data_IF_182282880652
#
_entry.id   IF_182282880652
#
_cell.length_a   1.000
_cell.length_b   1.000
_cell.length_c   1.000
_cell.angle_alpha   90.00
_cell.angle_beta   90.00
_cell.angle_gamma   90.00
#
_symmetry.space_group_name_H-M   'P 1'
#
loop_
_entity.id
_entity.type
_entity.pdbx_description
1 polymer ?
#
# COMPACT_ATOMS: atom_id res chain seq x y z
N UNK A 1 15.59 0.98 19.88
CA UNK A 1 15.45 1.01 18.56
C UNK A 1 14.50 0.06 17.80
N UNK A 2 13.55 0.22 18.40
CA UNK A 2 12.37 -0.84 18.03
C UNK A 2 12.34 0.52 16.33
N UNK A 3 12.20 1.81 16.30
CA UNK A 3 11.70 2.39 15.44
C UNK A 3 13.10 1.66 13.94
N UNK A 4 14.17 1.38 14.32
CA UNK A 4 14.47 1.62 12.96
C UNK A 4 14.42 -0.44 12.75
N UNK A 5 14.19 -1.20 13.90
CA UNK A 5 13.85 -2.36 13.23
C UNK A 5 12.55 -2.56 12.51
N UNK A 6 11.59 -1.50 12.69
CA UNK A 6 10.47 -1.73 11.83
C UNK A 6 10.80 -0.95 10.36
N UNK A 7 11.56 -0.42 10.27
CA UNK A 7 11.84 0.21 8.85
C UNK A 7 12.59 -1.02 8.16
N UNK A 8 13.18 -1.91 8.82
CA UNK A 8 14.27 -2.31 8.27
C UNK A 8 13.09 -3.87 7.88
N UNK A 9 12.03 -4.09 8.67
CA UNK A 9 11.34 -5.06 8.09
C UNK A 9 10.28 -4.91 7.13
N UNK A 10 10.59 -3.51 6.13
CA UNK A 10 9.60 -3.19 5.43
C UNK A 10 9.78 -4.01 4.22
N UNK A 11 8.84 -5.08 3.59
CA UNK A 11 9.66 -5.99 2.53
C UNK A 11 9.08 -5.65 1.18
N UNK A 12 9.83 -6.10 0.23
CA UNK A 12 9.61 -5.21 -0.90
C UNK A 12 8.27 -4.66 -1.47
N UNK A 13 7.43 -6.05 -0.91
CA UNK A 13 6.34 -5.51 -0.99
C UNK A 13 5.38 -4.37 -0.70
N UNK A 14 5.96 -4.47 0.73
CA UNK A 14 5.45 -3.15 1.25
C UNK A 14 5.65 -1.96 0.47
N UNK A 15 7.19 -1.63 0.03
CA UNK A 15 7.43 -0.82 -0.65
C UNK A 15 6.80 -0.61 -2.03
N UNK A 16 6.69 -1.57 -2.51
CA UNK A 16 5.79 -1.67 -3.62
C UNK A 16 4.65 -1.03 -3.36
N UNK A 17 3.72 -1.53 -2.45
CA UNK A 17 2.36 -1.16 -1.83
C UNK A 17 2.55 0.98 -1.83
N UNK A 18 3.67 1.20 -0.97
CA UNK A 18 3.67 2.49 -0.86
C UNK A 18 3.72 2.91 -2.17
N UNK A 19 4.62 2.81 -3.18
CA UNK A 19 4.46 3.87 -4.14
C UNK A 19 3.71 3.71 -5.02
N UNK A 20 2.92 2.66 -4.68
CA UNK A 20 1.63 2.53 -6.20
C UNK A 20 0.81 3.45 -5.30
N UNK A 21 0.59 3.72 -4.07
CA UNK A 21 -0.65 4.44 -3.35
C UNK A 21 0.04 6.16 -3.58
N UNK A 22 1.15 5.98 -3.81
CA UNK A 22 1.93 7.92 -4.12
C UNK A 22 1.34 7.99 -5.91
N UNK A 23 1.23 6.71 -6.36
CA UNK A 23 0.93 7.03 -7.69
C UNK A 23 -0.49 7.32 -8.53
N UNK A 24 -1.18 6.21 -7.24
CA UNK A 24 -2.53 6.27 -7.28
C UNK A 24 -3.50 7.44 -7.38
N UNK A 25 -2.49 7.82 -6.02
CA UNK A 25 -3.00 9.80 -5.82
C UNK A 25 -2.27 10.76 -6.84
N UNK A 26 -1.23 10.78 -7.65
CA UNK A 26 -1.09 11.45 -8.77
C UNK A 26 -1.54 11.31 -9.74
N UNK A 27 -2.11 9.93 -10.03
CA UNK A 27 -2.14 9.58 -11.61
C UNK A 27 -3.66 8.72 -11.44
N UNK A 28 -4.15 8.96 -10.31
CA UNK A 28 -5.70 7.65 -10.37
C UNK A 28 -4.66 6.68 -10.88
N UNK A 29 -6.22 5.11 -10.42
CA UNK A 29 -5.88 3.60 -10.04
C UNK A 29 -5.62 3.45 -12.07
N UNK A 30 -6.75 3.95 -12.73
CA UNK A 30 -6.88 3.85 -14.28
C UNK A 30 -5.72 4.23 -15.01
N UNK A 31 -5.13 5.46 -14.20
CA UNK A 31 -3.79 5.86 -15.03
C UNK A 31 -2.91 5.36 -14.79
N UNK A 32 -2.57 4.23 -13.71
CA UNK A 32 -1.12 3.74 -13.18
C UNK A 32 -1.71 2.20 -14.20
N UNK A 33 -0.58 2.67 -14.78
CA UNK A 33 -0.15 0.85 -15.42
C UNK A 33 0.99 0.10 -14.41
N UNK A 34 0.62 -1.11 -14.10
CA UNK A 34 2.22 -1.84 -13.71
C UNK A 34 3.30 -0.94 -14.09
N UNK A 35 3.55 -0.95 -15.41
CA UNK A 35 5.09 -0.89 -16.06
C UNK A 35 5.07 0.70 -15.08
N UNK A 36 4.33 1.41 -15.01
CA UNK A 36 4.63 2.74 -14.22
C UNK A 36 4.85 2.46 -12.96
N UNK A 37 4.59 1.62 -12.14
CA UNK A 37 4.77 1.03 -11.13
C UNK A 37 6.27 0.61 -10.71
N UNK A 38 6.38 0.13 -11.83
CA UNK A 38 7.92 -0.97 -12.03
C UNK A 38 8.65 0.07 -12.25
N UNK A 39 8.59 1.05 -12.58
CA UNK A 39 9.56 2.16 -12.71
C UNK A 39 10.08 3.17 -11.57
N UNK A 40 8.71 3.13 -11.08
CA UNK A 40 8.46 3.77 -9.81
C UNK A 40 9.45 3.48 -8.66
N UNK A 41 9.15 2.20 -8.50
CA UNK A 41 10.05 1.00 -7.61
C UNK A 41 11.68 1.08 -8.08
N UNK A 42 11.43 1.27 -9.03
CA UNK A 42 13.21 1.15 -9.84
C UNK A 42 13.40 -0.84 -9.93
N UNK A 43 12.31 -1.43 -10.81
CA UNK A 43 12.66 -2.97 -11.17
C UNK A 43 11.92 -2.92 -12.44
N UNK A 44 12.17 -4.07 -12.76
CA UNK A 44 11.97 -3.98 -14.04
C UNK A 44 10.07 -5.27 -13.84
N UNK A 45 9.16 -4.76 -14.71
CA UNK A 45 7.84 -5.48 -14.33
C UNK A 45 7.87 -6.31 -14.11
N UNK A 46 8.76 -7.46 -14.57
CA UNK A 46 9.01 -9.09 -14.23
C UNK A 46 9.04 -9.11 -12.85
N UNK A 47 9.72 -8.44 -12.45
CA UNK A 47 10.28 -8.88 -10.69
C UNK A 47 9.15 -7.91 -10.20
N UNK A 48 8.41 -7.51 -10.77
CA UNK A 48 7.51 -6.49 -9.83
C UNK A 48 6.14 -7.97 -9.42
N UNK A 49 5.78 -8.07 -10.59
CA UNK A 49 4.79 -9.68 -10.66
C UNK A 49 5.70 -10.77 -9.76
N UNK A 50 6.54 -11.03 -9.34
CA UNK A 50 6.70 -11.95 -8.51
C UNK A 50 6.27 -11.70 -6.91
N UNK A 51 6.31 -10.09 -6.88
CA UNK A 51 5.42 -9.76 -5.13
C UNK A 51 4.00 -9.38 -5.74
N UNK A 52 3.76 -9.19 -6.82
CA UNK A 52 2.49 -8.26 -6.81
C UNK A 52 1.49 -8.40 -8.25
N UNK A 53 0.59 -9.49 -7.94
CA UNK A 53 0.16 -10.06 -9.48
C UNK A 53 -0.54 -9.04 -10.39
N UNK A 54 -1.17 -8.09 -9.24
CA UNK A 54 -1.79 -7.05 -10.45
C UNK A 54 -2.30 -5.64 -9.29
N UNK A 55 -2.48 -4.35 -10.26
CA UNK A 55 -2.85 -4.12 -9.19
C UNK A 55 -4.06 -3.37 -8.31
N UNK A 56 -4.75 -4.07 -8.98
CA UNK A 56 -6.19 -4.39 -8.09
C UNK A 56 -5.89 -5.31 -7.15
N UNK A 57 -4.90 -6.02 -6.73
CA UNK A 57 -4.35 -6.61 -5.37
C UNK A 57 -3.99 -5.61 -4.47
N UNK A 58 -3.23 -4.40 -5.27
CA UNK A 58 -2.08 -3.65 -4.04
C UNK A 58 -3.73 -2.86 -3.61
N UNK A 59 -4.71 -2.23 -4.76
CA UNK A 59 -5.76 -1.68 -4.15
C UNK A 59 -6.75 -2.09 -3.59
N UNK A 60 -6.64 -3.78 -3.09
CA UNK A 60 -7.34 -4.36 -2.01
C UNK A 60 -7.02 -4.20 -0.53
N UNK A 61 -5.33 -4.18 -0.83
CA UNK A 61 -4.47 -4.09 0.39
C UNK A 61 -5.03 -2.67 1.23
N UNK A 62 -4.88 -1.81 0.07
CA UNK A 62 -4.93 -0.35 0.79
C UNK A 62 -5.99 -0.61 1.46
N UNK A 63 -6.88 -0.66 0.81
CA UNK A 63 -8.39 -0.02 1.17
C UNK A 63 -8.70 -1.11 2.29
N UNK A 64 -8.37 -2.45 2.64
CA UNK A 64 -8.02 -3.26 3.64
C UNK A 64 -7.73 -2.29 5.00
N UNK A 65 -6.25 -2.12 4.45
CA UNK A 65 -5.55 -0.98 5.63
C UNK A 65 -6.67 0.10 6.21
N UNK A 66 -6.97 1.14 5.54
CA UNK A 66 -7.77 2.10 5.83
C UNK A 66 -9.11 1.91 6.36
N UNK A 67 -9.76 0.55 5.63
CA UNK A 67 -10.74 0.29 6.30
C UNK A 67 -10.54 -0.16 7.88
N UNK A 68 -9.34 -0.79 8.00
CA UNK A 68 -9.18 -0.90 9.44
C UNK A 68 -9.12 -0.31 10.20
N UNK A 69 -8.12 0.99 9.63
CA UNK A 69 -8.22 2.35 10.52
C UNK A 69 -9.01 2.71 10.90
N UNK A 70 -10.13 2.44 9.93
CA UNK A 70 -11.49 3.59 10.08
C UNK A 70 -12.43 2.71 11.37
N UNK A 71 -12.45 1.34 11.01
CA UNK A 71 -13.38 0.86 12.43
C UNK A 71 -12.52 1.00 13.79
N UNK A 72 -11.13 0.98 13.52
CA UNK A 72 -10.80 1.57 14.80
C UNK A 72 -10.77 2.79 15.74
N UNK A 73 -11.29 3.74 14.63
CA UNK A 73 -11.85 4.82 15.28
C UNK A 73 -12.66 4.96 15.72
N UNK A 74 -13.70 3.94 14.65
CA UNK A 74 -15.29 4.02 15.44
C UNK A 74 -15.54 3.57 16.27
N UNK A 75 -14.73 2.61 16.66
CA UNK A 75 -14.95 2.03 17.90
C UNK A 75 -14.38 2.70 19.46
N UNK A 76 -13.71 3.25 18.75
CA UNK A 76 -13.06 4.20 19.73
C UNK A 76 -14.21 5.59 20.00
N UNK A 77 -14.59 6.13 18.90
CA UNK A 77 -15.48 6.90 18.83
C UNK A 77 -17.24 6.40 19.70
N UNK A 78 -17.30 5.09 19.56
CA UNK A 78 -18.74 4.36 20.22
C UNK A 78 -18.41 4.33 21.51
N UNK A 79 -16.89 3.75 22.04
CA UNK A 79 -16.28 3.88 23.53
C UNK A 79 -16.37 4.91 24.43
N UNK A 80 -15.83 6.27 23.66
CA UNK A 80 -15.89 7.52 24.40
C UNK A 80 -17.43 8.06 24.64
N UNK A 81 -18.40 7.69 23.46
CA UNK A 81 -19.71 8.34 24.05
C UNK A 81 -20.43 7.43 24.91
N UNK A 82 -19.69 6.79 25.47
CA UNK A 82 -20.82 5.75 26.68
C UNK A 82 -20.73 6.61 27.42
#
# INVERSE_FOLDING_TARGET
MPTIKAQRNSTKKEVIIAKAAKLFREKSFSGTSMRDLAEEVGVEAASLYNHIQSKAEILQVICFRVANIFMEHLEKIEINNQ
#
